data_IF_917452402430
#
_entry.id   IF_917452402430
#
_cell.length_a   1.000
_cell.length_b   1.000
_cell.length_c   1.000
_cell.angle_alpha   90.00
_cell.angle_beta   90.00
_cell.angle_gamma   90.00
#
_symmetry.space_group_name_H-M   'P 1'
#
loop_
_entity.id
_entity.type
_entity.pdbx_description
1 polymer ?
#
# COMPACT_ATOMS: atom_id res chain seq x y z
N UNK A 1 7.45 9.94 -14.03
CA UNK A 1 7.55 8.63 -14.02
C UNK A 1 8.97 8.16 -13.93
N UNK A 2 9.49 8.24 -14.05
CA UNK A 2 10.55 7.55 -13.77
C UNK A 2 11.41 7.71 -12.27
N UNK A 3 10.70 8.55 -11.58
CA UNK A 3 11.10 9.04 -10.07
C UNK A 3 10.01 7.58 -9.43
N UNK A 4 9.16 7.25 -9.47
CA UNK A 4 8.21 6.14 -9.35
C UNK A 4 9.35 4.77 -9.53
N UNK A 5 9.76 4.79 -10.31
CA UNK A 5 10.58 3.45 -10.94
C UNK A 5 11.43 3.02 -9.79
N UNK A 6 12.42 4.66 -9.46
CA UNK A 6 13.32 4.55 -8.85
C UNK A 6 12.87 4.32 -7.59
N UNK A 7 12.20 4.65 -6.85
CA UNK A 7 11.64 4.54 -5.57
C UNK A 7 10.84 3.23 -5.72
N UNK A 8 10.12 2.60 -6.41
CA UNK A 8 9.80 1.56 -6.14
C UNK A 8 11.20 0.13 -6.06
N UNK A 9 12.00 0.46 -6.87
CA UNK A 9 13.47 -0.39 -7.09
C UNK A 9 14.08 -0.14 -5.91
N UNK A 10 13.88 1.02 -5.31
CA UNK A 10 14.98 1.36 -3.83
C UNK A 10 14.34 0.50 -2.67
N UNK A 11 12.87 0.93 -2.59
CA UNK A 11 12.20 0.09 -1.30
C UNK A 11 12.48 -1.11 -1.36
N UNK A 12 12.43 -1.99 -2.94
CA UNK A 12 12.53 -3.69 -2.59
C UNK A 12 14.18 -3.89 -2.62
N UNK A 13 15.20 -2.78 -3.29
CA UNK A 13 16.63 -3.32 -2.76
C UNK A 13 16.64 -2.99 -1.18
N UNK A 14 15.97 -2.25 -0.21
CA UNK A 14 16.10 -1.81 0.59
C UNK A 14 15.53 -2.98 1.63
N UNK A 15 14.77 -3.45 1.28
CA UNK A 15 13.55 -4.72 1.94
C UNK A 15 14.37 -5.94 1.42
N UNK A 16 14.58 -5.98 0.11
CA UNK A 16 15.86 -7.57 0.15
C UNK A 16 17.32 -7.34 1.04
N UNK A 17 17.58 -6.14 1.33
CA UNK A 17 19.10 -6.06 1.81
C UNK A 17 19.05 -6.24 3.11
N UNK A 18 17.93 -5.80 3.75
CA UNK A 18 17.21 -5.78 4.89
C UNK A 18 16.67 -7.42 5.42
N UNK A 19 16.44 -7.94 4.98
CA UNK A 19 15.71 -9.62 4.70
C UNK A 19 16.60 -10.35 4.59
N UNK A 20 17.80 -10.30 3.95
CA UNK A 20 18.61 -11.03 3.63
C UNK A 20 20.39 -11.11 5.10
N UNK A 21 20.80 -9.61 5.38
CA UNK A 21 20.99 -9.13 6.15
C UNK A 21 20.66 -9.67 8.10
N UNK A 22 19.40 -9.86 8.16
CA UNK A 22 19.08 -9.64 9.64
C UNK A 22 18.26 -11.44 9.78
N UNK A 23 18.73 -11.97 10.68
CA UNK A 23 18.41 -13.00 11.64
C UNK A 23 16.69 -13.08 11.49
N UNK A 24 15.69 -12.24 11.17
CA UNK A 24 14.62 -11.85 10.88
C UNK A 24 13.85 -12.72 9.82
N UNK A 25 13.63 -13.75 10.37
CA UNK A 25 12.71 -14.51 9.78
C UNK A 25 11.47 -14.32 8.88
N UNK A 26 11.42 -14.11 8.08
CA UNK A 26 10.70 -13.53 6.40
C UNK A 26 9.08 -14.11 7.55
N UNK A 27 8.80 -13.03 8.02
CA UNK A 27 7.43 -13.05 8.78
C UNK A 27 6.33 -13.10 7.20
N UNK A 28 5.11 -13.58 7.03
CA UNK A 28 3.95 -14.37 6.22
C UNK A 28 3.66 -12.73 5.67
N UNK A 29 3.81 -11.65 6.88
CA UNK A 29 3.39 -10.51 6.32
C UNK A 29 4.43 -9.87 5.39
N UNK A 30 4.87 -9.68 5.60
CA UNK A 30 6.03 -9.41 4.85
C UNK A 30 5.92 -9.70 3.15
N UNK A 31 5.96 -11.17 3.38
CA UNK A 31 5.80 -11.56 1.76
C UNK A 31 4.75 -11.34 1.28
N UNK A 32 3.54 -10.97 1.73
CA UNK A 32 1.96 -10.83 1.19
C UNK A 32 2.34 -9.31 0.49
N UNK A 33 2.96 -8.24 1.91
CA UNK A 33 3.14 -6.58 1.00
C UNK A 33 3.95 -6.73 -0.06
N UNK A 34 5.40 -7.47 -0.26
CA UNK A 34 5.92 -7.13 -1.10
C UNK A 34 5.04 -7.92 -2.32
N UNK A 35 4.79 -9.04 -2.58
CA UNK A 35 3.78 -9.72 -3.43
C UNK A 35 2.96 -8.66 -3.87
N UNK A 36 2.12 -7.79 -2.83
CA UNK A 36 1.11 -6.32 -3.63
C UNK A 36 1.18 -5.55 -4.38
N UNK A 37 2.85 -4.71 -3.26
CA UNK A 37 3.48 -3.81 -4.10
C UNK A 37 3.77 -4.22 -5.65
N UNK A 38 4.42 -5.42 -5.76
CA UNK A 38 4.74 -5.51 -7.03
C UNK A 38 3.43 -5.89 -8.28
N UNK A 39 2.86 -5.95 -8.07
CA UNK A 39 1.32 -6.45 -8.85
C UNK A 39 1.11 -5.16 -8.89
N UNK A 40 0.61 -4.44 -7.91
CA UNK A 40 0.29 -2.47 -8.25
C UNK A 40 1.43 -2.36 -8.94
N UNK A 41 2.24 -2.07 -8.77
CA UNK A 41 3.84 -1.62 -9.48
C UNK A 41 3.31 -1.78 -11.28
N UNK A 42 3.00 -3.52 -11.13
CA UNK A 42 3.06 -3.86 -12.68
C UNK A 42 1.79 -3.19 -12.99
N UNK A 43 0.95 -3.25 -12.49
CA UNK A 43 -0.68 -2.89 -12.75
C UNK A 43 -0.38 -1.16 -13.09
N UNK A 44 0.46 -0.49 -12.65
CA UNK A 44 0.58 0.96 -12.62
C UNK A 44 1.47 0.94 -13.92
N UNK A 45 2.51 0.24 -14.52
CA UNK A 45 3.51 0.72 -15.62
C UNK A 45 2.37 0.32 -17.01
N UNK A 46 1.95 -1.40 -16.87
CA UNK A 46 0.71 -1.49 -17.80
C UNK A 46 -0.30 -0.34 -17.81
N UNK A 47 -0.74 0.34 -17.08
CA UNK A 47 -1.77 1.46 -16.78
C UNK A 47 -1.41 2.52 -17.77
N UNK A 48 -0.21 2.65 -17.36
CA UNK A 48 0.83 4.04 -18.48
C UNK A 48 0.75 3.73 -19.91
N UNK A 49 1.35 2.57 -20.17
CA UNK A 49 1.40 1.84 -21.50
C UNK A 49 0.35 2.08 -22.25
N UNK A 50 -0.70 0.95 -21.53
CA UNK A 50 -2.15 0.70 -22.32
C UNK A 50 -3.30 1.21 -22.45
N UNK A 51 -3.29 2.01 -21.36
CA UNK A 51 -4.43 2.77 -20.41
C UNK A 51 -5.05 1.87 -19.58
N UNK A 52 -5.44 1.08 -18.85
CA UNK A 52 -6.01 -0.02 -18.42
C UNK A 52 -7.10 0.56 -17.78
N UNK A 53 -8.27 -0.36 -18.32
CA UNK A 53 -9.78 0.39 -18.14
C UNK A 53 -10.06 0.25 -16.30
N UNK A 54 -11.16 1.68 -15.90
CA UNK A 54 -10.80 1.66 -14.41
C UNK A 54 -11.12 0.59 -13.45
N UNK A 55 -12.30 -0.54 -14.23
CA UNK A 55 -13.11 -1.24 -13.39
C UNK A 55 -11.75 -2.37 -13.17
N UNK A 56 -10.41 -2.67 -14.18
CA UNK A 56 -9.41 -3.69 -14.25
C UNK A 56 -8.63 -3.23 -12.96
N UNK A 57 -8.56 -2.01 -13.10
CA UNK A 57 -7.76 -1.37 -12.12
C UNK A 57 -8.09 -1.61 -10.58
N UNK A 58 -9.41 -1.51 -10.61
CA UNK A 58 -10.11 -1.37 -9.22
C UNK A 58 -10.27 -2.77 -8.60
N UNK A 59 -10.57 -3.52 -9.75
CA UNK A 59 -10.57 -4.77 -9.33
C UNK A 59 -9.15 -5.95 -8.57
N UNK A 60 -8.09 -5.21 -9.38
CA UNK A 60 -6.94 -5.69 -9.01
C UNK A 60 -6.22 -5.09 -7.63
N UNK A 61 -6.83 -3.98 -7.17
CA UNK A 61 -6.46 -2.96 -6.35
C UNK A 61 -6.99 -4.11 -4.82
N UNK A 62 -8.18 -4.06 -5.31
CA UNK A 62 -9.19 -5.08 -4.09
C UNK A 62 -8.56 -6.19 -4.41
N UNK A 63 -7.88 -7.29 -5.48
CA UNK A 63 -7.14 -8.38 -5.03
C UNK A 63 -6.23 -8.44 -3.97
N UNK A 64 -5.23 -7.23 -4.27
CA UNK A 64 -3.87 -7.52 -3.74
C UNK A 64 -4.20 -6.43 -2.20
N UNK A 65 -5.38 -5.12 -2.24
CA UNK A 65 -5.91 -5.23 -1.09
C UNK A 65 -5.90 -6.46 0.47
N UNK A 66 -6.72 -7.52 -0.36
CA UNK A 66 -7.00 -8.26 0.08
C UNK A 66 -6.06 -9.37 1.05
N UNK A 67 -4.84 -9.24 0.55
CA UNK A 67 -3.77 -10.01 0.93
C UNK A 67 -3.39 -9.59 2.45
N UNK A 68 -3.41 -8.22 2.78
CA UNK A 68 -2.76 -7.82 3.64
C UNK A 68 -3.86 -8.20 4.76
N UNK A 69 -4.99 -8.35 5.03
CA UNK A 69 -6.40 -9.15 6.10
C UNK A 69 -5.74 -10.79 6.04
N UNK A 70 -5.68 -11.47 4.61
CA UNK A 70 -5.53 -12.89 4.75
C UNK A 70 -3.62 -13.60 5.38
N UNK A 71 -2.65 -11.97 6.11
CA UNK A 71 -1.90 -12.20 6.71
C UNK A 71 -1.82 -12.20 8.46
N UNK A 72 -3.11 -11.76 8.61
CA UNK A 72 -3.50 -11.46 9.93
C UNK A 72 -3.46 -10.03 10.06
N UNK A 73 -3.30 -9.24 8.98
CA UNK A 73 -3.22 -7.72 9.24
C UNK A 73 -4.31 -6.73 8.90
N UNK A 74 -5.10 -6.55 10.09
CA UNK A 74 -6.18 -5.82 9.42
C UNK A 74 -6.63 -4.85 10.39
N UNK A 75 -7.76 -3.85 10.88
CA UNK A 75 -7.72 -3.31 11.73
C UNK A 75 -8.90 -4.08 12.75
N UNK A 76 -8.70 -4.49 13.66
CA UNK A 76 -9.18 -5.22 14.48
C UNK A 76 -10.20 -4.29 16.34
N UNK A 77 -9.03 -2.94 16.44
CA UNK A 77 -9.63 -2.12 16.92
C UNK A 77 -9.78 -1.05 17.00
N UNK A 78 -10.57 0.27 17.39
CA UNK A 78 -10.89 1.70 16.77
C UNK A 78 -10.53 2.55 17.94
N UNK A 79 -10.33 2.07 18.97
CA UNK A 79 -9.34 2.26 20.44
C UNK A 79 -10.52 3.66 20.83
N UNK A 80 -11.72 2.94 20.96
CA UNK A 80 -12.83 3.88 21.18
C UNK A 80 -13.60 5.13 20.11
N UNK A 81 -12.73 4.92 19.23
CA UNK A 81 -13.40 6.22 18.42
C UNK A 81 -14.88 5.37 18.03
N UNK A 82 -15.84 6.48 17.91
CA UNK A 82 -17.41 6.59 17.85
C UNK A 82 -17.59 5.52 18.89
N UNK A 83 -17.01 5.40 20.12
CA UNK A 83 -17.58 4.01 20.73
C UNK A 83 -17.05 2.75 21.01
N UNK A 84 -16.92 2.62 19.92
CA UNK A 84 -16.16 1.53 19.26
C UNK A 84 -14.83 1.09 19.83
N UNK A 85 -14.73 -0.49 20.51
CA UNK A 85 -13.05 -0.65 21.04
C UNK A 85 -12.86 -1.88 19.66
N UNK A 86 -13.55 -2.93 19.80
CA UNK A 86 -13.25 -4.00 19.33
C UNK A 86 -14.20 -4.25 18.30
N UNK A 87 -13.57 -5.06 16.89
CA UNK A 87 -14.53 -5.20 15.47
C UNK A 87 -14.13 -6.70 15.53
N UNK A 88 -15.51 -7.10 14.80
CA UNK A 88 -15.45 -8.36 14.53
C UNK A 88 -14.58 -8.73 12.99
N UNK A 89 -13.93 -9.97 13.40
CA UNK A 89 -12.40 -9.76 12.37
C UNK A 89 -13.33 -9.85 10.87
N UNK A 90 -13.79 -10.07 10.15
CA UNK A 90 -15.02 -9.98 9.24
C UNK A 90 -15.24 -8.73 8.69
N UNK A 91 -15.51 -8.06 9.61
CA UNK A 91 -15.76 -6.36 9.52
C UNK A 91 -14.60 -5.88 9.54
N UNK A 92 -13.19 -5.73 10.10
CA UNK A 92 -12.43 -5.17 10.44
C UNK A 92 -11.56 -5.53 8.96
N UNK A 93 -11.36 -6.97 8.40
CA UNK A 93 -10.90 -7.03 6.74
C UNK A 93 -11.25 -6.68 6.00
N UNK A 94 -12.84 -6.37 5.94
CA UNK A 94 -13.34 -5.68 5.07
C UNK A 94 -13.14 -3.95 5.00
N UNK A 95 -13.30 -3.58 6.44
CA UNK A 95 -12.64 -2.01 6.64
C UNK A 95 -11.17 -1.96 6.26
N UNK A 96 -10.24 -2.77 6.50
CA UNK A 96 -9.35 -2.53 5.82
C UNK A 96 -9.11 -2.41 4.24
N UNK A 97 -8.87 -3.41 3.59
CA UNK A 97 -9.68 -3.79 1.93
C UNK A 97 -10.24 -2.30 1.55
N UNK A 98 -11.39 -1.94 2.36
CA UNK A 98 -11.84 -0.34 1.86
C UNK A 98 -10.74 0.44 2.24
N UNK A 99 -10.48 0.61 2.92
CA UNK A 99 -9.33 1.68 3.53
C UNK A 99 -7.94 1.43 1.88
N UNK A 100 -7.93 0.72 2.19
CA UNK A 100 -6.58 0.70 1.06
C UNK A 100 -6.99 0.78 0.06
N UNK A 101 -7.97 0.26 -0.59
CA UNK A 101 -8.69 0.61 -2.15
C UNK A 101 -8.81 1.93 -2.11
N UNK A 102 -9.62 2.80 -0.92
CA UNK A 102 -9.54 3.91 -1.20
C UNK A 102 -8.20 5.15 -1.54
N UNK A 103 -7.29 4.57 -0.42
CA UNK A 103 -5.68 5.81 -0.05
C UNK A 103 -4.91 5.75 -1.76
N UNK A 104 -5.25 3.52 -2.17
CA UNK A 104 -4.59 3.90 -3.42
C UNK A 104 -5.40 4.96 -4.66
N UNK A 105 -6.68 4.56 -4.64
CA UNK A 105 -7.20 5.99 -5.50
C UNK A 105 -7.15 7.06 -4.95
N UNK A 106 -7.22 7.66 -4.08
CA UNK A 106 -7.12 9.13 -3.33
C UNK A 106 -5.81 9.32 -4.26
N UNK A 107 -4.53 8.56 -3.90
CA UNK A 107 -3.21 8.61 -4.53
C UNK A 107 -3.03 8.73 -5.93
N UNK A 108 -3.89 8.23 -6.27
CA UNK A 108 -3.55 7.96 -8.02
C UNK A 108 -4.37 9.37 -8.91
N UNK A 109 -5.65 10.01 -8.12
CA UNK A 109 -6.01 10.66 -8.31
C UNK A 109 -5.45 12.19 -7.89
N UNK A 110 -4.65 12.17 -6.63
CA UNK A 110 -3.60 13.03 -7.24
C UNK A 110 -2.35 13.45 -7.98
N UNK A 111 -2.19 11.95 -8.22
CA UNK A 111 -0.97 11.99 -9.11
C UNK A 111 -1.49 12.39 -10.30
N UNK A 112 -2.41 12.24 -10.68
CA UNK A 112 -2.80 13.16 -12.01
C UNK A 112 -2.78 14.75 -12.11
N UNK A 113 -2.70 15.15 -11.16
CA UNK A 113 -2.26 16.99 -10.67
C UNK A 113 -1.25 16.91 -10.89
N UNK A 114 0.22 17.57 -11.86
CA UNK A 114 1.73 17.87 -11.75
C UNK A 114 2.09 18.28 -10.11
N UNK A 115 3.13 17.47 -9.68
CA UNK A 115 3.47 18.45 -8.54
C UNK A 115 2.88 17.67 -7.32
N UNK A 116 1.71 17.91 -7.08
CA UNK A 116 0.97 17.55 -5.81
C UNK A 116 1.32 16.32 -5.20
N UNK A 117 1.36 15.10 -5.93
CA UNK A 117 1.75 13.90 -5.50
C UNK A 117 3.10 14.22 -4.78
N UNK A 118 4.33 14.68 -5.30
CA UNK A 118 5.47 14.56 -4.97
C UNK A 118 5.50 15.36 -4.01
N UNK A 119 4.55 16.55 -3.54
CA UNK A 119 5.02 17.38 -2.46
C UNK A 119 4.58 16.85 -1.17
N UNK A 120 2.92 16.16 -1.63
CA UNK A 120 2.42 15.39 -0.36
C UNK A 120 3.48 14.30 0.08
N UNK A 121 4.11 13.80 -0.59
CA UNK A 121 4.91 12.58 -0.06
C UNK A 121 6.27 13.03 0.75
N UNK A 122 6.82 13.94 0.06
CA UNK A 122 7.88 14.80 0.84
C UNK A 122 7.37 15.31 1.77
N UNK A 123 6.26 15.97 1.99
CA UNK A 123 5.69 16.30 3.95
C UNK A 123 5.12 15.03 4.32
N UNK A 124 5.13 14.07 4.00
CA UNK A 124 4.50 13.56 5.10
C UNK A 124 5.84 12.35 5.00
N UNK A 125 6.84 12.27 4.63
CA UNK A 125 8.33 11.51 4.95
C UNK A 125 8.85 12.63 5.55
N UNK A 126 8.97 14.03 5.40
CA UNK A 126 9.47 14.58 6.34
C UNK A 126 8.97 14.85 7.67
N UNK A 127 7.75 14.99 7.96
CA UNK A 127 6.88 14.24 9.24
C UNK A 127 6.95 12.79 9.77
N UNK A 128 7.87 12.32 8.95
CA UNK A 128 8.22 10.37 9.47
C UNK A 128 9.94 11.03 10.40
N UNK A 129 10.43 11.68 9.05
CA UNK A 129 11.75 11.99 9.48
C UNK A 129 12.34 13.03 10.84
N UNK A 130 10.70 13.40 11.17
CA UNK A 130 10.76 14.49 12.06
C UNK A 130 10.36 13.92 13.70
N UNK A 131 9.56 12.50 13.14
CA UNK A 131 8.95 11.69 14.63
C UNK A 131 9.63 10.73 14.75
N UNK A 132 10.84 10.28 13.60
CA UNK A 132 11.81 8.78 14.29
C UNK A 132 13.16 9.24 14.03
#
# INVERSE_FOLDING_TARGET
>A
MPSMLVATLVALLTWVYTSTGSKIGISPWSVFFGVGITIIYITGVLDDIFGVRAKLKLLVQIVVASLLPMSYLYINNLYGFLGIYEIPALVGMVITVGVLVFIMNAINLIDGIDGLSASLTLIALSGLFYVF
#
